data_IF_798292175399
#
_entry.id   IF_798292175399
#
_cell.length_a   1.000
_cell.length_b   1.000
_cell.length_c   1.000
_cell.angle_alpha   90.00
_cell.angle_beta   90.00
_cell.angle_gamma   90.00
#
_symmetry.space_group_name_H-M   'P 1'
#
loop_
_entity.id
_entity.type
_entity.pdbx_description
1 polymer ?
#
# COMPACT_ATOMS: atom_id res chain seq x y z
N UNK A 1 -14.30 5.85 10.24
CA UNK A 1 -13.22 4.93 9.66
C UNK A 1 -13.28 3.69 9.54
N UNK A 2 -12.86 3.09 8.66
CA UNK A 2 -13.22 2.05 7.50
C UNK A 2 -12.22 1.08 8.77
N UNK A 3 -12.64 -0.14 8.83
CA UNK A 3 -12.37 -1.17 9.83
C UNK A 3 -10.65 -1.59 9.07
N UNK A 4 -10.44 -2.89 10.14
CA UNK A 4 -8.73 -3.51 10.04
C UNK A 4 -8.58 -3.94 8.94
N UNK A 5 -9.49 -4.76 8.39
CA UNK A 5 -9.19 -5.11 6.84
C UNK A 5 -9.02 -3.84 5.58
N UNK A 6 -9.50 -3.40 5.68
CA UNK A 6 -9.48 -2.03 4.65
C UNK A 6 -8.31 -1.59 5.06
N UNK A 7 -8.13 -1.01 6.51
CA UNK A 7 -6.36 -0.17 6.94
C UNK A 7 -5.29 -1.28 6.24
N UNK A 8 -5.44 -2.65 6.29
CA UNK A 8 -4.29 -3.26 5.84
C UNK A 8 -4.63 -3.66 3.82
N UNK A 9 -6.12 -3.47 3.52
CA UNK A 9 -5.98 -3.60 2.43
C UNK A 9 -5.60 -2.56 1.97
N UNK A 10 -5.29 -1.68 2.04
CA UNK A 10 -5.16 -0.11 1.17
C UNK A 10 -3.58 -0.16 1.45
N UNK A 11 -2.74 -0.38 2.67
CA UNK A 11 -1.87 -0.25 2.94
C UNK A 11 -0.61 -1.25 1.95
N UNK A 12 -1.31 -2.20 1.85
CA UNK A 12 -0.25 -3.43 0.73
C UNK A 12 -0.77 -3.22 -1.06
N UNK A 13 -2.26 -2.33 -1.29
CA UNK A 13 -1.85 -2.08 -2.15
C UNK A 13 -0.67 -0.79 -2.56
N UNK A 14 -0.38 0.61 -1.67
CA UNK A 14 -0.04 1.36 -2.08
C UNK A 14 1.55 1.18 -1.50
N UNK A 15 1.62 -0.50 -1.14
CA UNK A 15 3.32 -0.84 -1.10
C UNK A 15 3.65 -1.10 -2.76
N UNK A 16 2.45 -1.97 -2.87
CA UNK A 16 2.65 -2.45 -4.32
C UNK A 16 2.58 -0.83 -6.01
N UNK A 17 1.91 -0.15 -5.51
CA UNK A 17 1.50 1.27 -6.25
C UNK A 17 2.86 1.90 -6.29
N UNK A 18 3.70 2.15 -5.04
CA UNK A 18 5.25 2.47 -4.84
C UNK A 18 6.25 2.09 -6.01
N UNK A 19 5.76 0.61 -6.37
CA UNK A 19 6.85 -0.03 -7.47
C UNK A 19 7.52 0.75 -8.58
N UNK A 20 6.57 1.72 -8.97
CA UNK A 20 6.50 2.71 -10.43
C UNK A 20 7.52 1.69 -11.65
N UNK A 21 7.22 0.26 -12.17
CA UNK A 21 8.01 -0.50 -12.69
C UNK A 21 7.29 0.31 -14.17
N UNK A 22 8.31 -0.04 -14.76
CA UNK A 22 7.78 1.14 -16.50
C UNK A 22 7.46 0.12 -17.24
N UNK A 23 6.04 0.55 -17.86
CA UNK A 23 5.63 -0.67 -18.98
C UNK A 23 5.16 -1.48 -18.54
N UNK A 24 4.87 -1.96 -17.09
CA UNK A 24 4.17 -2.91 -16.09
C UNK A 24 3.38 -1.89 -15.02
N UNK A 25 3.62 -0.82 -14.76
CA UNK A 25 3.21 -0.45 -13.69
C UNK A 25 1.40 0.08 -13.62
N UNK A 26 0.38 -0.05 -13.08
CA UNK A 26 -1.10 0.44 -13.25
C UNK A 26 -1.70 0.11 -11.78
N UNK A 27 -2.49 1.58 -11.60
CA UNK A 27 -2.88 1.60 -10.52
C UNK A 27 -3.79 0.76 -9.72
N UNK A 28 -3.57 -0.22 -8.55
CA UNK A 28 -3.85 -1.06 -7.77
C UNK A 28 -4.97 0.26 -7.24
N UNK A 29 -6.16 0.05 -7.21
CA UNK A 29 -7.24 0.05 -6.74
C UNK A 29 -7.58 -0.16 -5.49
N UNK A 30 -7.94 0.86 -4.76
CA UNK A 30 -8.85 0.10 -3.33
C UNK A 30 -10.09 -0.38 -3.41
N UNK A 31 -10.71 -1.06 -4.72
CA UNK A 31 -11.78 -1.09 -5.21
C UNK A 31 -12.78 -2.39 -4.26
N UNK A 32 -14.04 -3.44 -4.36
CA UNK A 32 -14.58 -3.65 -3.52
C UNK A 32 -13.62 -5.40 -3.29
N UNK A 33 -13.86 -6.15 -2.36
CA UNK A 33 -13.32 -7.16 -1.47
C UNK A 33 -13.44 -8.30 -2.86
N UNK A 34 -11.50 -9.04 -2.14
CA UNK A 34 -11.77 -10.37 -1.97
C UNK A 34 -12.55 -11.15 -0.87
N UNK A 35 -13.09 -12.08 -0.71
CA UNK A 35 -13.72 -13.20 0.44
C UNK A 35 -13.13 -13.36 1.22
N UNK A 36 -11.57 -13.36 0.53
CA UNK A 36 -10.48 -13.78 2.30
C UNK A 36 -10.33 -13.03 2.72
N UNK A 37 -9.95 -11.67 2.52
CA UNK A 37 -9.08 -10.53 3.27
C UNK A 37 -10.37 -10.80 4.43
N UNK A 38 -11.38 -11.16 4.80
CA UNK A 38 -12.16 -11.00 6.64
C UNK A 38 -11.36 -11.90 7.19
N UNK A 39 -10.86 -13.04 7.17
CA UNK A 39 -10.07 -13.64 8.55
C UNK A 39 -8.84 -13.20 8.32
N UNK A 40 -8.49 -13.60 9.79
CA UNK A 40 -6.87 -13.06 10.00
C UNK A 40 -5.74 -13.46 8.97
N UNK A 41 -6.05 -15.37 8.87
CA UNK A 41 -5.12 -15.38 7.41
C UNK A 41 -5.09 -15.34 6.52
N UNK A 42 -6.22 -14.84 6.09
CA UNK A 42 -6.71 -14.06 4.43
C UNK A 42 -5.85 -12.80 4.52
N UNK A 43 -5.73 -12.27 5.87
CA UNK A 43 -5.00 -10.47 5.93
C UNK A 43 -3.45 -10.74 6.19
N UNK A 44 -3.14 -12.12 6.85
CA UNK A 44 -1.77 -12.22 6.66
C UNK A 44 -1.38 -13.41 5.13
N UNK A 45 -2.20 -13.76 4.39
CA UNK A 45 -1.83 -14.27 3.59
C UNK A 45 -1.57 -13.46 2.50
N UNK A 46 -2.35 -12.16 2.26
CA UNK A 46 -2.16 -10.95 1.75
C UNK A 46 -1.37 -10.68 1.89
N UNK A 47 -0.73 -10.16 3.09
CA UNK A 47 0.51 -9.46 3.48
C UNK A 47 1.62 -10.45 3.07
N UNK A 48 1.72 -11.41 3.49
CA UNK A 48 3.09 -12.59 2.90
C UNK A 48 2.76 -11.88 0.86
N UNK A 49 2.27 -12.34 0.23
CA UNK A 49 2.01 -12.14 -1.15
C UNK A 49 2.45 -10.88 -1.43
N UNK A 50 2.08 -9.67 -0.90
CA UNK A 50 3.11 -8.46 -1.08
C UNK A 50 4.16 -8.32 -1.08
N UNK A 51 4.73 -8.50 0.57
CA UNK A 51 6.12 -8.80 0.59
C UNK A 51 6.80 -9.75 -0.14
N UNK A 52 6.50 -10.67 -0.92
CA UNK A 52 6.87 -11.59 -1.81
C UNK A 52 6.92 -11.18 -3.24
N UNK A 53 5.87 -10.42 -3.84
CA UNK A 53 6.04 -9.49 -4.96
C UNK A 53 7.25 -8.45 -4.48
N UNK A 54 7.20 -7.60 -3.47
CA UNK A 54 7.78 -6.29 -3.24
C UNK A 54 9.62 -7.19 -3.48
N UNK A 55 9.71 -8.48 -2.87
CA UNK A 55 11.12 -9.16 -2.76
C UNK A 55 11.70 -9.75 -4.16
N UNK A 56 10.67 -9.80 -5.05
CA UNK A 56 10.81 -10.44 -6.35
C UNK A 56 11.06 -8.95 -7.11
N UNK A 57 11.05 -7.61 -6.78
CA UNK A 57 11.34 -6.39 -7.42
C UNK A 57 12.83 -6.19 -7.66
N UNK A 58 13.50 -6.47 -8.74
CA UNK A 58 15.08 -5.55 -8.39
C UNK A 58 14.97 -4.29 -9.27
N UNK A 59 16.60 -3.83 -9.02
CA UNK A 59 16.57 -2.26 -8.67
C UNK A 59 16.59 -1.72 -10.18
N UNK A 60 16.45 -2.91 -11.49
CA UNK A 60 16.85 -2.45 -12.51
C UNK A 60 15.06 -2.58 -13.36
N UNK A 61 14.24 -3.69 -12.66
CA UNK A 61 12.76 -3.19 -13.04
C UNK A 61 12.14 -1.87 -12.09
N UNK A 62 12.36 -1.05 -11.47
CA UNK A 62 11.69 0.04 -11.02
C UNK A 62 12.78 1.30 -12.18
N UNK A 63 13.93 0.88 -12.61
CA UNK A 63 14.68 2.34 -12.83
C UNK A 63 13.89 3.01 -14.63
N UNK A 64 13.80 4.58 -13.61
CA UNK A 64 13.33 5.22 -14.45
C UNK A 64 11.66 5.40 -14.41
N UNK A 65 11.44 4.33 -13.61
CA UNK A 65 9.95 5.11 -13.23
C UNK A 65 9.32 6.27 -12.01
N UNK A 66 10.98 6.60 -11.36
CA UNK A 66 10.81 8.01 -10.47
C UNK A 66 10.37 9.23 -11.63
N UNK A 67 10.93 9.21 -13.47
CA UNK A 67 10.59 10.40 -13.96
C UNK A 67 9.44 9.99 -14.80
N UNK A 68 8.73 8.69 -14.64
CA UNK A 68 7.41 7.85 -15.75
C UNK A 68 6.22 9.30 -15.17
N UNK A 69 5.33 9.91 -15.84
CA UNK A 69 4.58 10.85 -15.25
C UNK A 69 3.06 9.52 -15.22
N UNK A 70 2.93 9.94 -14.33
CA UNK A 70 1.70 8.81 -13.55
C UNK A 70 -0.17 10.07 -13.83
N UNK A 71 -1.09 9.13 -14.40
CA UNK A 71 -2.43 8.50 -14.41
C UNK A 71 -3.39 8.14 -14.39
N UNK A 72 -4.26 7.99 -12.97
CA UNK A 72 -5.66 6.67 -13.12
C UNK A 72 -6.21 7.51 -12.15
N UNK A 73 -6.95 6.62 -12.36
CA UNK A 73 -8.48 6.83 -11.67
C UNK A 73 -8.27 5.92 -10.48
N UNK A 74 -9.23 6.47 -9.41
CA UNK A 74 -8.68 5.54 -7.72
C UNK A 74 -9.90 4.67 -7.86
N UNK A 75 -10.95 5.02 -8.52
CA UNK A 75 -12.01 4.08 -8.62
C UNK A 75 -11.85 2.49 -9.57
N UNK A 76 -10.04 2.81 -10.31
CA UNK A 76 -10.13 1.82 -11.44
C UNK A 76 -11.00 1.73 -12.99
N UNK A 77 -11.84 2.89 -12.51
CA UNK A 77 -12.73 2.79 -13.72
C UNK A 77 -12.41 4.65 -13.96
N UNK A 78 -11.92 4.08 -15.77
CA UNK A 78 -12.06 5.90 -16.34
C UNK A 78 -13.36 6.56 -16.46
N UNK A 79 -12.78 7.79 -16.22
CA UNK A 79 -14.07 8.68 -15.94
C UNK A 79 -15.36 8.21 -14.41
N UNK A 80 -14.81 7.54 -13.89
CA UNK A 80 -15.42 7.46 -12.25
C UNK A 80 -14.47 8.55 -11.50
N UNK A 81 -15.19 9.23 -11.00
CA UNK A 81 -14.62 10.82 -9.88
C UNK A 81 -12.98 10.89 -10.39
N UNK A 82 -12.11 11.63 -9.80
CA UNK A 82 -11.43 12.34 -10.44
C UNK A 82 -10.12 11.38 -11.20
N UNK A 83 -9.38 12.05 -12.03
CA UNK A 83 -8.12 11.70 -12.73
C UNK A 83 -6.96 12.26 -11.98
N UNK A 84 -6.33 11.52 -11.27
CA UNK A 84 -5.11 12.07 -10.43
C UNK A 84 -3.72 11.73 -11.46
N UNK A 85 -3.56 13.09 -11.43
CA UNK A 85 -2.07 13.06 -12.54
C UNK A 85 -0.85 13.58 -11.77
N UNK A 86 0.07 13.25 -12.00
CA UNK A 86 1.46 13.64 -11.65
C UNK A 86 2.36 13.67 -13.05
N UNK A 87 3.15 14.83 -12.58
CA UNK A 87 4.32 14.75 -13.83
C UNK A 87 5.56 13.49 -13.78
N UNK A 88 5.25 13.62 -12.80
CA UNK A 88 6.57 12.44 -12.58
C UNK A 88 6.04 11.12 -11.10
N UNK A 89 6.40 10.21 -11.21
CA UNK A 89 6.35 9.16 -10.75
C UNK A 89 6.99 9.08 -9.08
N UNK A 90 8.04 10.33 -9.02
CA UNK A 90 8.33 10.25 -7.70
C UNK A 90 7.37 11.41 -7.03
N UNK A 91 6.91 12.63 -7.95
CA UNK A 91 5.83 13.37 -7.01
C UNK A 91 4.76 12.28 -6.85
N UNK A 92 3.92 11.48 -7.58
CA UNK A 92 3.53 10.57 -6.96
C UNK A 92 3.64 9.96 -5.40
N UNK A 93 4.68 9.37 -5.52
CA UNK A 93 5.61 8.44 -5.01
C UNK A 93 5.64 9.36 -3.30
N UNK A 94 6.10 10.18 -3.30
CA UNK A 94 6.38 11.65 -2.51
C UNK A 94 5.08 11.96 -1.62
N UNK A 95 4.10 11.99 -2.55
CA UNK A 95 2.90 13.20 -1.95
C UNK A 95 1.76 12.49 -2.55
N UNK A 96 1.43 11.28 -2.97
CA UNK A 96 0.50 10.35 -3.10
C UNK A 96 0.63 8.77 -2.16
N UNK A 97 1.67 8.36 -2.90
CA UNK A 97 1.68 6.70 -2.31
C UNK A 97 2.21 6.52 -1.14
N UNK A 98 3.03 7.55 -0.35
CA UNK A 98 4.01 7.30 0.99
C UNK A 98 3.09 7.83 1.95
N UNK A 99 2.35 8.80 2.04
CA UNK A 99 1.63 9.64 2.50
C UNK A 99 0.42 8.96 3.06
N UNK A 100 -0.64 7.56 2.24
CA UNK A 100 -1.62 7.21 1.96
C UNK A 100 -1.04 6.00 2.92
N UNK A 101 0.16 5.36 2.68
CA UNK A 101 0.66 4.17 3.31
C UNK A 101 1.29 4.17 5.09
N UNK A 102 1.31 5.35 4.97
CA UNK A 102 1.99 5.58 6.52
C UNK A 102 0.14 5.85 7.37
N UNK A 103 -0.52 6.69 6.12
CA UNK A 103 -1.95 6.91 7.36
C UNK A 103 -2.35 5.35 7.82
N UNK A 104 -2.30 4.46 6.52
CA UNK A 104 -3.44 3.49 6.54
C UNK A 104 -2.67 2.61 7.53
N UNK A 105 -1.27 2.32 7.47
CA UNK A 105 -0.57 1.42 8.39
C UNK A 105 -0.43 1.92 9.99
N UNK A 106 -0.48 3.38 9.95
CA UNK A 106 -1.18 4.10 11.74
C UNK A 106 -2.08 3.21 12.10
N UNK A 107 -3.42 3.80 11.31
CA UNK A 107 -4.57 3.53 11.64
C UNK A 107 -5.12 2.22 11.94
N UNK A 108 -4.22 1.36 10.98
CA UNK A 108 -4.28 -0.10 11.65
C UNK A 108 -3.29 -0.36 12.73
N UNK A 109 -2.43 -0.25 13.67
CA UNK A 109 -1.91 0.12 14.59
C UNK A 109 -2.45 0.66 15.50
N UNK A 110 -3.32 1.88 15.49
CA UNK A 110 -3.90 2.78 16.19
C UNK A 110 -5.27 1.59 16.36
N UNK A 111 -6.07 0.50 15.56
CA UNK A 111 -7.63 0.02 15.80
C UNK A 111 -6.81 -1.33 16.76
N UNK A 112 -5.64 -1.64 16.19
CA UNK A 112 -5.18 -2.88 16.79
C UNK A 112 -4.71 -2.86 18.58
N UNK A 113 -4.39 -1.27 18.99
CA UNK A 113 -3.93 -1.08 20.23
C UNK A 113 -5.19 -0.49 21.00
N UNK A 114 -6.40 0.15 20.02
CA UNK A 114 -7.77 0.28 20.71
C UNK A 114 -8.11 -0.63 21.30
N UNK A 115 -8.11 -2.24 20.12
CA UNK A 115 -8.52 -3.16 20.64
C UNK A 115 -7.78 -4.27 22.13
N UNK A 116 -6.88 -3.57 22.59
CA UNK A 116 -5.85 -4.53 23.93
C UNK A 116 -4.93 -5.09 23.18
N UNK A 117 -4.75 -5.39 21.66
CA UNK A 117 -3.59 -5.33 21.45
C UNK A 117 -2.15 -4.80 22.11
N UNK A 118 -1.13 -5.62 22.47
CA UNK A 118 -0.13 -5.03 23.39
C UNK A 118 1.00 -4.37 22.79
N UNK A 119 0.23 -3.76 21.61
CA UNK A 119 1.51 -3.10 20.65
C UNK A 119 2.36 -1.87 21.29
N UNK A 120 3.47 -1.51 21.16
CA UNK A 120 4.39 -0.60 21.25
C UNK A 120 4.43 0.31 20.14
N UNK A 121 5.23 1.87 20.35
CA UNK A 121 5.76 2.49 19.12
C UNK A 121 6.59 1.47 18.75
N UNK A 122 7.69 0.73 19.02
CA UNK A 122 8.89 0.25 18.62
C UNK A 122 8.24 -1.41 17.61
N UNK A 123 6.85 -1.76 18.04
CA UNK A 123 6.11 -2.76 16.68
C UNK A 123 5.90 -1.57 16.10
N UNK A 124 5.53 -0.47 15.68
CA UNK A 124 5.22 0.50 14.62
C UNK A 124 6.60 0.52 13.54
N UNK A 125 7.79 1.24 14.78
CA UNK A 125 8.98 1.66 13.98
C UNK A 125 10.13 0.61 13.44
N UNK A 126 10.33 -0.93 14.00
CA UNK A 126 11.13 -1.73 13.43
C UNK A 126 10.16 -2.77 13.14
N UNK A 127 8.57 -3.10 13.00
CA UNK A 127 7.81 -4.30 13.01
C UNK A 127 8.26 -4.98 14.03
N UNK A 128 8.40 -6.34 13.80
CA UNK A 128 8.27 -7.37 14.90
C UNK A 128 9.82 -7.86 14.99
N UNK A 129 10.87 -7.20 14.42
CA UNK A 129 11.79 -7.18 14.34
C UNK A 129 13.02 -6.21 15.65
N UNK A 130 14.63 -7.02 15.82
CA UNK A 130 15.20 -5.91 16.34
C UNK A 130 15.62 -4.63 15.35
N UNK A 131 15.84 -4.09 16.70
CA UNK A 131 17.02 -2.81 16.20
C UNK A 131 17.99 -3.13 15.63
N UNK A 132 18.67 -3.46 14.38
CA UNK A 132 19.96 -3.62 14.18
C UNK A 132 20.31 -2.37 13.37
#
# INVERSE_FOLDING_TARGET
>A
MNPLPFQVRVCTNFARNGTLIPGKWSFVTSGPKADDEHTFEGLQARIQRTIGFLQSVNTEDVKGGEQMPISFWPSGEPGKGPNFKFETGQKFLTQFAMPNFWFHESTAYAICRMKGVPLGKIDFIAGSGPFE
#
